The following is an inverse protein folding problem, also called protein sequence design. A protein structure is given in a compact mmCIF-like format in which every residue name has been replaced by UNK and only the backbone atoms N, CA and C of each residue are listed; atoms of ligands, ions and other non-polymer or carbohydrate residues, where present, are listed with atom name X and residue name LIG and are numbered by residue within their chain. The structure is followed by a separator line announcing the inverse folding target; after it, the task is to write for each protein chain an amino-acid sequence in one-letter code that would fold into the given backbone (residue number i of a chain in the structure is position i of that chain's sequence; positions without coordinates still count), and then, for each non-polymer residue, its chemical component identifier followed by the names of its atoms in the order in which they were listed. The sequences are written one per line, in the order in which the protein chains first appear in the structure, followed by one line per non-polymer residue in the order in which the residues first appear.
data_IF_232541838519
#
_entry.id   IF_232541838519
#
_cell.length_a   1.000
_cell.length_b   1.000
_cell.length_c   1.000
_cell.angle_alpha   90.00
_cell.angle_beta   90.00
_cell.angle_gamma   90.00
#
_symmetry.space_group_name_H-M   'P 1'
#
loop_
_entity.id
_entity.type
_entity.pdbx_description
1 polymer ?
#
# COMPACT_ATOMS: atom_id res chain seq x y z
N UNK A 1 71.30 -25.02 -47.95
CA UNK A 1 71.74 -25.85 -46.78
C UNK A 1 72.05 -27.24 -47.12
N UNK A 2 71.46 -27.52 -47.67
CA UNK A 2 71.50 -29.62 -47.69
C UNK A 2 72.94 -29.96 -48.75
N UNK A 3 73.21 -29.17 -49.88
CA UNK A 3 74.09 -29.33 -50.59
C UNK A 3 75.27 -28.86 -50.41
N UNK A 4 75.18 -27.78 -48.99
CA UNK A 4 77.02 -27.36 -48.61
C UNK A 4 77.36 -28.45 -47.09
N UNK A 5 76.33 -28.85 -46.98
CA UNK A 5 76.25 -30.42 -45.28
C UNK A 5 76.93 -31.17 -46.24
N UNK A 6 76.59 -31.52 -47.47
CA UNK A 6 76.96 -33.10 -47.97
C UNK A 6 78.61 -32.67 -48.54
N UNK A 7 78.95 -31.49 -49.04
CA UNK A 7 80.18 -31.43 -49.33
C UNK A 7 81.17 -31.18 -48.22
N UNK A 8 80.81 -30.91 -47.06
CA UNK A 8 81.94 -31.34 -45.66
C UNK A 8 81.94 -32.72 -45.35
N UNK A 9 80.90 -33.16 -45.68
CA UNK A 9 81.00 -35.05 -45.12
C UNK A 9 81.73 -35.40 -46.00
N UNK A 10 81.85 -34.84 -47.26
CA UNK A 10 82.27 -35.61 -48.38
C UNK A 10 84.34 -35.50 -48.30
N UNK A 11 84.56 -34.58 -47.64
CA UNK A 11 86.04 -33.88 -47.56
C UNK A 11 86.82 -34.85 -46.80
N UNK A 12 87.88 -35.28 -47.75
CA UNK A 12 89.40 -36.22 -47.38
C UNK A 12 90.66 -35.71 -47.80
N UNK A 13 91.35 -35.85 -47.06
CA UNK A 13 92.69 -35.45 -46.89
C UNK A 13 93.54 -35.90 -47.86
N UNK A 14 92.95 -36.85 -48.81
CA UNK A 14 94.42 -37.77 -49.80
C UNK A 14 93.89 -37.10 -50.85
N UNK A 15 94.70 -35.91 -51.36
CA UNK A 15 94.75 -35.87 -53.21
C UNK A 15 94.59 -35.19 -53.49
N UNK A 16 95.10 -33.43 -53.01
CA UNK A 16 94.71 -32.55 -53.89
C UNK A 16 95.93 -30.89 -52.81
N UNK A 17 96.05 -30.31 -53.70
CA UNK A 17 96.87 -28.92 -53.31
C UNK A 17 96.18 -28.30 -51.98
N UNK A 18 96.94 -28.41 -51.59
CA UNK A 18 96.98 -27.28 -50.12
C UNK A 18 95.81 -27.69 -49.51
N UNK A 19 95.25 -28.70 -48.22
CA UNK A 19 94.29 -29.55 -47.85
C UNK A 19 93.59 -28.64 -46.93
N UNK A 20 95.01 -27.74 -46.08
CA UNK A 20 94.67 -27.14 -44.75
C UNK A 20 94.13 -26.05 -44.76
N UNK A 21 94.19 -25.49 -46.25
CA UNK A 21 93.23 -24.19 -46.59
C UNK A 21 91.74 -24.24 -46.54
N UNK A 22 91.53 -25.34 -47.24
CA UNK A 22 90.40 -25.57 -47.74
C UNK A 22 89.33 -26.10 -46.63
N UNK A 23 89.99 -26.94 -45.28
CA UNK A 23 89.40 -27.36 -44.38
C UNK A 23 89.11 -25.64 -43.36
N UNK A 24 90.49 -24.93 -43.67
CA UNK A 24 89.96 -23.71 -42.89
C UNK A 24 88.93 -22.92 -43.52
N UNK A 25 88.53 -22.97 -44.65
CA UNK A 25 87.90 -22.17 -45.54
C UNK A 25 86.19 -22.81 -44.81
N UNK A 26 86.43 -24.25 -44.80
CA UNK A 26 85.05 -24.96 -44.85
C UNK A 26 84.35 -24.61 -43.26
N UNK A 27 85.89 -25.03 -42.24
CA UNK A 27 85.13 -23.83 -41.11
C UNK A 27 84.91 -22.65 -41.13
N UNK A 28 85.65 -21.59 -41.76
CA UNK A 28 85.05 -20.08 -41.60
C UNK A 28 84.10 -20.22 -42.04
N UNK A 29 83.48 -20.80 -43.08
CA UNK A 29 82.34 -20.89 -43.63
C UNK A 29 81.21 -21.00 -43.26
N UNK A 30 81.17 -22.68 -42.23
CA UNK A 30 80.77 -22.98 -41.33
C UNK A 30 80.45 -21.98 -39.77
N UNK A 31 81.36 -21.56 -39.50
CA UNK A 31 81.11 -20.83 -38.12
C UNK A 31 80.39 -19.46 -38.99
N UNK A 32 80.34 -19.22 -39.75
CA UNK A 32 79.70 -17.50 -40.61
C UNK A 32 78.49 -17.79 -40.34
N UNK A 33 77.68 -19.30 -40.81
CA UNK A 33 76.43 -19.41 -41.02
C UNK A 33 76.22 -20.25 -39.74
N UNK A 34 77.05 -20.66 -38.82
CA UNK A 34 76.42 -20.87 -37.55
C UNK A 34 75.80 -19.85 -37.08
N UNK A 35 76.75 -18.51 -36.66
CA UNK A 35 76.90 -16.98 -36.27
C UNK A 35 75.46 -16.56 -36.96
N UNK A 36 75.51 -15.99 -38.64
CA UNK A 36 74.17 -15.70 -38.90
C UNK A 36 72.79 -16.76 -38.29
N UNK A 37 73.16 -17.89 -38.19
CA UNK A 37 71.51 -18.41 -37.66
C UNK A 37 71.39 -18.44 -36.44
N UNK A 38 72.20 -18.21 -36.02
CA UNK A 38 72.26 -17.71 -34.27
C UNK A 38 72.28 -16.17 -33.74
N UNK A 39 72.26 -15.01 -34.92
CA UNK A 39 71.54 -14.09 -34.79
C UNK A 39 69.95 -13.59 -35.14
N UNK A 40 69.66 -14.63 -36.12
CA UNK A 40 68.80 -14.53 -36.59
C UNK A 40 67.50 -15.72 -35.54
N UNK A 41 68.39 -16.12 -35.22
CA UNK A 41 67.84 -17.15 -33.94
C UNK A 41 67.13 -16.33 -32.56
N UNK A 42 68.22 -15.62 -32.32
CA UNK A 42 68.13 -14.81 -31.28
C UNK A 42 67.38 -13.38 -31.45
N UNK A 43 66.98 -12.77 -32.27
CA UNK A 43 66.28 -11.72 -32.52
C UNK A 43 64.80 -12.20 -32.59
N UNK A 44 64.27 -13.56 -33.47
CA UNK A 44 62.92 -14.08 -33.00
C UNK A 44 62.91 -14.42 -32.04
N UNK A 45 63.82 -15.38 -30.92
CA UNK A 45 63.66 -15.88 -29.85
C UNK A 45 63.35 -14.90 -29.19
N UNK A 46 64.17 -13.50 -28.62
CA UNK A 46 63.70 -12.18 -27.78
C UNK A 46 62.10 -12.05 -28.05
N UNK A 47 61.95 -11.76 -29.49
CA UNK A 47 60.73 -11.13 -29.95
C UNK A 47 59.45 -12.13 -29.24
N UNK A 48 59.58 -13.71 -29.76
CA UNK A 48 58.42 -14.10 -28.94
C UNK A 48 58.68 -14.85 -27.41
N UNK A 49 59.59 -14.65 -27.24
CA UNK A 49 59.86 -14.28 -25.64
C UNK A 49 59.04 -13.50 -24.65
N UNK A 50 59.24 -12.16 -25.91
CA UNK A 50 58.63 -11.13 -24.85
C UNK A 50 57.08 -10.86 -25.33
N UNK A 51 56.43 -11.29 -26.82
CA UNK A 51 55.02 -11.86 -27.02
C UNK A 51 54.30 -13.04 -25.96
N UNK A 52 54.98 -13.53 -25.88
CA UNK A 52 55.07 -14.87 -24.53
C UNK A 52 55.18 -14.47 -22.82
N UNK A 53 55.65 -13.22 -22.97
CA UNK A 53 55.24 -12.58 -21.68
C UNK A 53 54.40 -11.62 -21.92
N UNK A 54 54.39 -10.95 -22.50
CA UNK A 54 52.94 -9.82 -22.93
C UNK A 54 51.60 -10.72 -22.89
N UNK A 55 51.26 -11.78 -23.51
CA UNK A 55 50.22 -12.70 -23.92
C UNK A 55 49.92 -12.75 -22.06
N UNK A 56 51.17 -13.89 -21.40
CA UNK A 56 50.91 -14.04 -20.08
C UNK A 56 51.08 -12.83 -19.39
N UNK A 57 51.02 -11.89 -19.21
CA UNK A 57 50.55 -10.65 -18.54
C UNK A 57 49.41 -10.22 -18.63
N UNK A 58 49.03 -10.21 -20.11
CA UNK A 58 47.67 -9.44 -20.78
C UNK A 58 46.16 -10.92 -19.74
N UNK A 59 46.82 -12.16 -19.76
CA UNK A 59 45.49 -12.71 -19.56
C UNK A 59 45.60 -12.81 -17.91
N UNK A 60 46.78 -12.93 -17.36
CA UNK A 60 46.78 -12.41 -15.52
C UNK A 60 45.87 -11.31 -15.40
N UNK A 61 46.01 -9.95 -15.82
CA UNK A 61 45.25 -8.54 -16.12
C UNK A 61 44.02 -9.01 -16.33
N UNK A 62 43.45 -9.73 -17.28
CA UNK A 62 42.40 -10.21 -17.83
C UNK A 62 41.10 -10.85 -16.47
N UNK A 63 42.47 -11.94 -16.17
CA UNK A 63 41.65 -12.91 -14.94
C UNK A 63 41.44 -11.98 -13.90
N UNK A 64 42.55 -11.33 -13.09
CA UNK A 64 42.01 -9.99 -12.08
C UNK A 64 40.90 -9.74 -12.61
N UNK A 65 40.62 -8.97 -13.41
CA UNK A 65 39.78 -7.81 -14.03
C UNK A 65 38.53 -8.54 -14.02
N UNK A 66 38.52 -9.93 -14.31
CA UNK A 66 37.16 -10.56 -14.25
C UNK A 66 37.08 -11.09 -12.95
N UNK A 67 37.88 -11.48 -11.94
CA UNK A 67 37.21 -12.22 -10.44
C UNK A 67 37.14 -10.71 -9.92
N UNK A 68 37.92 -9.23 -10.31
CA UNK A 68 37.04 -8.36 -9.40
C UNK A 68 36.22 -8.04 -9.96
N UNK A 69 35.89 -7.79 -11.20
CA UNK A 69 34.12 -7.74 -11.58
C UNK A 69 33.13 -8.83 -11.17
N UNK A 70 33.46 -9.96 -10.97
CA UNK A 70 32.93 -10.93 -10.41
C UNK A 70 32.23 -10.48 -8.84
N UNK A 71 33.27 -9.93 -8.28
CA UNK A 71 33.52 -9.90 -7.01
C UNK A 71 32.07 -8.54 -6.86
N UNK A 72 32.84 -7.56 -7.77
CA UNK A 72 31.41 -6.41 -7.49
C UNK A 72 30.55 -6.49 -7.87
N UNK A 73 29.97 -7.61 -8.46
CA UNK A 73 28.48 -8.19 -8.79
C UNK A 73 28.15 -9.22 -7.96
N UNK A 74 28.77 -9.76 -6.91
CA UNK A 74 28.61 -10.76 -5.80
C UNK A 74 27.95 -9.47 -4.98
N UNK A 75 28.70 -8.29 -4.35
CA UNK A 75 28.71 -7.31 -3.63
C UNK A 75 27.27 -6.52 -3.48
N UNK A 76 27.41 -6.01 -5.24
CA UNK A 76 26.11 -5.30 -5.96
C UNK A 76 25.45 -6.24 -5.30
N UNK A 77 24.66 -7.26 -5.66
CA UNK A 77 23.71 -8.40 -5.49
C UNK A 77 23.55 -8.63 -4.15
N UNK A 78 24.39 -8.49 -3.57
CA UNK A 78 24.29 -8.60 -1.84
C UNK A 78 23.71 -7.48 -1.48
N UNK A 79 24.21 -5.86 -1.47
CA UNK A 79 23.48 -4.40 -1.36
C UNK A 79 22.49 -4.88 -2.20
N UNK A 80 21.78 -5.25 -3.05
CA UNK A 80 20.68 -4.88 -4.14
C UNK A 80 19.59 -6.14 -3.05
N UNK A 81 20.05 -7.00 -2.25
CA UNK A 81 19.23 -8.17 -1.80
C UNK A 81 19.01 -7.36 -0.40
N UNK A 82 19.92 -6.94 0.10
CA UNK A 82 19.67 -6.14 1.52
C UNK A 82 18.62 -4.87 1.29
N UNK A 83 18.53 -3.94 0.25
CA UNK A 83 18.15 -2.24 0.05
C UNK A 83 16.58 -2.95 -0.52
N UNK A 84 16.30 -4.42 -1.10
CA UNK A 84 14.93 -4.97 -1.44
C UNK A 84 14.38 -5.19 -0.24
N UNK A 85 15.56 -6.15 0.96
CA UNK A 85 14.62 -6.23 2.12
C UNK A 85 14.09 -5.20 2.67
N UNK A 86 15.46 -4.14 3.10
CA UNK A 86 14.83 -2.56 3.98
C UNK A 86 13.47 -1.79 2.73
N UNK A 87 13.84 -1.71 1.46
CA UNK A 87 12.79 -1.18 0.62
C UNK A 87 11.49 -1.58 1.09
N UNK A 88 10.99 -3.29 1.06
CA UNK A 88 10.29 -3.81 1.85
C UNK A 88 9.53 -4.13 3.12
N UNK A 89 10.25 -4.33 3.84
CA UNK A 89 10.28 -3.29 5.26
C UNK A 89 9.68 -2.22 5.09
N UNK A 90 10.55 -1.23 4.77
CA UNK A 90 9.67 0.72 4.95
C UNK A 90 8.27 0.59 3.82
N UNK A 91 7.77 -0.43 2.86
CA UNK A 91 6.70 0.04 2.23
C UNK A 91 5.50 -0.90 2.87
N UNK A 92 5.80 -1.89 3.77
CA UNK A 92 4.90 -2.61 4.71
C UNK A 92 4.80 -1.81 5.96
N UNK A 93 5.80 -0.93 6.80
CA UNK A 93 5.96 -0.17 7.61
C UNK A 93 4.83 1.21 7.13
N UNK A 94 4.92 1.30 5.70
CA UNK A 94 4.53 2.56 5.44
C UNK A 94 2.86 2.27 4.79
N UNK A 95 2.32 0.99 4.80
CA UNK A 95 0.95 0.31 4.22
C UNK A 95 0.08 0.60 5.87
N UNK A 96 1.15 -0.32 6.51
CA UNK A 96 0.45 -0.65 7.73
C UNK A 96 0.20 0.75 8.59
N UNK A 97 1.21 2.16 8.63
CA UNK A 97 0.70 3.51 9.04
C UNK A 97 0.06 3.68 8.33
N UNK A 98 -0.34 3.68 7.15
CA UNK A 98 -1.62 4.29 6.39
C UNK A 98 -2.72 3.91 6.63
N UNK A 99 -3.11 2.44 6.86
CA UNK A 99 -4.01 1.59 7.61
C UNK A 99 -4.15 2.34 9.12
N UNK A 100 -3.29 2.88 9.89
CA UNK A 100 -3.64 3.05 11.29
C UNK A 100 -4.04 4.21 11.32
N UNK A 101 -3.63 5.19 10.40
CA UNK A 101 -3.61 6.47 9.92
C UNK A 101 -4.96 6.98 9.70
N UNK A 102 -5.78 5.87 8.74
CA UNK A 102 -6.94 5.92 8.25
C UNK A 102 -8.05 5.61 9.12
N UNK A 103 -7.65 4.63 9.94
CA UNK A 103 -8.33 3.92 10.96
C UNK A 103 -8.50 4.53 12.20
N UNK A 104 -7.64 5.46 12.27
CA UNK A 104 -7.36 6.50 13.83
C UNK A 104 -8.24 7.51 13.30
N UNK A 105 -7.88 8.27 11.72
CA UNK A 105 -8.81 9.76 11.35
C UNK A 105 -10.50 9.06 11.24
N UNK A 106 -10.75 8.31 11.27
CA UNK A 106 -12.46 8.12 10.62
C UNK A 106 -12.85 7.27 12.12
N UNK A 107 -12.17 6.87 12.92
CA UNK A 107 -12.52 6.97 14.12
C UNK A 107 -13.00 8.11 14.93
N UNK A 108 -11.87 9.28 14.91
CA UNK A 108 -12.28 10.67 14.91
C UNK A 108 -13.27 11.42 14.48
N UNK A 109 -13.46 10.85 13.21
CA UNK A 109 -14.53 11.67 12.43
C UNK A 109 -15.53 11.09 13.07
N UNK A 110 -16.27 10.05 13.41
CA UNK A 110 -17.27 9.28 13.42
C UNK A 110 -17.14 9.61 15.28
N UNK A 111 -16.45 9.97 15.71
CA UNK A 111 -16.83 10.53 17.18
C UNK A 111 -17.18 11.48 17.22
N UNK A 112 -16.63 12.62 16.29
CA UNK A 112 -16.53 14.29 16.27
C UNK A 112 -18.56 14.09 15.43
N UNK A 113 -19.09 12.88 14.70
CA UNK A 113 -20.18 13.29 14.31
C UNK A 113 -20.94 12.66 15.43
N UNK A 114 -20.96 11.85 16.29
CA UNK A 114 -21.29 11.42 17.10
C UNK A 114 -21.77 12.27 18.33
N UNK A 115 -20.55 12.82 18.80
CA UNK A 115 -20.91 13.63 19.76
C UNK A 115 -21.59 15.08 19.11
N UNK A 116 -21.63 15.59 18.37
CA UNK A 116 -22.47 16.45 17.86
C UNK A 116 -23.84 15.97 17.58
N UNK A 117 -24.10 14.71 17.02
CA UNK A 117 -25.52 14.76 16.90
C UNK A 117 -25.94 14.17 18.50
N UNK A 118 -25.04 13.52 19.39
CA UNK A 118 -25.41 13.97 20.76
C UNK A 118 -26.02 15.36 21.37
N UNK A 119 -25.31 16.12 20.97
CA UNK A 119 -25.57 18.04 21.69
C UNK A 119 -27.04 18.14 20.64
N UNK A 120 -26.59 18.06 19.39
CA UNK A 120 -28.21 18.32 18.79
C UNK A 120 -29.32 17.39 19.43
N UNK A 121 -29.40 16.77 19.18
CA UNK A 121 -30.37 15.30 20.56
C UNK A 121 -30.73 15.72 21.81
N UNK A 122 -29.39 16.56 22.37
CA UNK A 122 -30.24 17.18 24.31
C UNK A 122 -30.67 18.05 24.16
N UNK A 123 -30.47 18.78 22.75
CA UNK A 123 -31.34 20.15 22.14
C UNK A 123 -32.19 20.12 22.09
N UNK A 124 -32.84 18.93 21.08
CA UNK A 124 -34.40 18.53 20.46
C UNK A 124 -35.08 18.21 21.48
N UNK A 125 -34.27 17.32 22.69
CA UNK A 125 -35.04 17.02 23.73
C UNK A 125 -35.60 18.31 24.54
N UNK A 126 -34.58 19.31 25.20
CA UNK A 126 -35.40 20.31 25.74
C UNK A 126 -36.28 21.21 25.19
N UNK A 127 -35.80 21.12 23.61
CA UNK A 127 -36.90 21.96 22.45
C UNK A 127 -38.33 21.25 22.78
N UNK A 128 -38.70 19.55 22.81
CA UNK A 128 -39.59 18.74 22.76
C UNK A 128 -40.05 18.94 24.24
N UNK A 129 -39.24 19.27 25.19
CA UNK A 129 -39.91 19.22 27.06
C UNK A 129 -40.77 20.93 26.99
N UNK A 130 -39.93 21.65 26.10
CA UNK A 130 -40.45 22.88 26.37
C UNK A 130 -41.98 23.13 25.55
N UNK A 131 -41.99 22.03 24.57
CA UNK A 131 -43.13 22.38 23.59
C UNK A 131 -44.49 21.37 24.38
N UNK A 132 -44.26 20.29 25.18
CA UNK A 132 -44.86 19.48 26.01
C UNK A 132 -45.22 20.40 27.25
N UNK A 133 -44.43 20.75 27.52
CA UNK A 133 -44.94 21.97 28.66
C UNK A 133 -45.55 22.92 27.92
N UNK A 134 -45.21 23.93 27.55
CA UNK A 134 -46.43 24.57 26.85
C UNK A 134 -47.88 23.94 26.19
N UNK A 135 -47.80 22.71 25.74
CA UNK A 135 -49.04 22.35 25.56
C UNK A 135 -50.04 22.43 26.63
N UNK A 136 -49.59 21.57 28.15
CA UNK A 136 -50.18 21.72 29.12
C UNK A 136 -50.28 22.69 29.72
N UNK A 137 -49.41 23.71 29.78
CA UNK A 137 -49.78 25.44 30.28
C UNK A 137 -50.81 25.77 29.50
N UNK A 138 -51.10 25.53 28.21
CA UNK A 138 -51.70 26.10 27.57
C UNK A 138 -53.72 25.59 27.89
N UNK A 139 -53.18 24.11 27.82
CA UNK A 139 -54.42 23.56 28.20
C UNK A 139 -55.45 24.00 29.47
N UNK A 140 -54.13 23.88 30.48
CA UNK A 140 -54.58 24.68 32.26
C UNK A 140 -55.35 26.14 31.38
N UNK A 141 -54.52 26.87 31.53
CA UNK A 141 -54.98 28.28 31.02
C UNK A 141 -56.22 28.25 30.10
N UNK A 142 -56.89 27.32 29.02
CA UNK A 142 -57.95 27.38 28.90
C UNK A 142 -58.70 26.64 29.50
N UNK A 143 -58.45 26.11 30.86
CA UNK A 143 -59.45 25.91 31.56
C UNK A 143 -60.08 26.23 32.81
N UNK A 144 -59.09 27.37 32.82
CA UNK A 144 -58.81 28.13 34.23
C UNK A 144 -59.63 29.71 34.03
N UNK A 145 -58.62 30.28 33.01
CA UNK A 145 -59.05 31.87 32.36
C UNK A 145 -59.63 32.40 31.64
N UNK A 146 -60.05 31.50 30.81
CA UNK A 146 -61.18 31.61 29.55
C UNK A 146 -62.70 31.39 30.28
N UNK A 147 -63.66 32.32 30.03
CA UNK A 147 -65.25 32.40 30.20
C UNK A 147 -65.38 30.69 29.76
N UNK A 148 -65.97 30.07 30.83
CA UNK A 148 -66.65 28.59 30.32
C UNK A 148 -67.39 28.53 29.30
N UNK A 149 -67.65 28.01 28.59
CA UNK A 149 -67.80 27.46 26.86
C UNK A 149 -69.44 27.89 27.42
N UNK A 150 -70.15 29.13 26.70
CA UNK A 150 -71.41 29.31 27.13
C UNK A 150 -72.13 28.37 25.73
N UNK A 151 -73.32 28.40 25.92
CA UNK A 151 -74.56 27.46 25.29
C UNK A 151 -74.13 27.09 23.60
N UNK A 152 -73.97 26.09 23.40
CA UNK A 152 -73.79 26.15 22.15
C UNK A 152 -74.31 26.09 21.03
N UNK A 153 -75.49 27.34 21.23
CA UNK A 153 -76.12 28.00 20.35
C UNK A 153 -75.84 29.15 19.76
N UNK A 154 -74.69 29.54 20.04
CA UNK A 154 -74.29 31.07 19.93
C UNK A 154 -72.83 30.81 19.32
N UNK A 155 -73.07 31.15 17.96
CA UNK A 155 -71.66 30.53 16.92
C UNK A 155 -70.58 31.38 17.46
N UNK A 156 -70.33 32.51 18.08
CA UNK A 156 -69.18 32.94 19.06
C UNK A 156 -68.36 31.55 19.91
N UNK A 157 -69.26 30.82 20.30
CA UNK A 157 -68.77 29.70 21.40
C UNK A 157 -68.51 28.63 20.13
N UNK A 158 -69.05 28.29 19.66
CA UNK A 158 -68.24 27.06 18.46
C UNK A 158 -66.94 27.71 17.82
N UNK A 159 -67.18 28.97 17.91
CA UNK A 159 -65.39 29.35 17.13
C UNK A 159 -64.37 29.64 17.86
N UNK A 160 -64.84 29.49 18.96
CA UNK A 160 -64.01 29.51 20.66
C UNK A 160 -63.85 28.07 20.63
N UNK A 161 -64.38 27.22 20.26
CA UNK A 161 -63.70 25.66 20.45
C UNK A 161 -63.06 25.25 19.08
N UNK A 162 -63.60 25.74 17.77
CA UNK A 162 -62.34 25.29 17.21
C UNK A 162 -60.97 25.77 17.20
N UNK A 163 -60.97 27.14 17.39
CA UNK A 163 -59.72 28.17 17.67
C UNK A 163 -58.85 27.05 18.91
N UNK A 164 -59.66 26.72 19.65
CA UNK A 164 -58.83 26.40 20.82
C UNK A 164 -58.25 24.67 20.68
N UNK A 165 -58.84 23.48 19.76
CA UNK A 165 -58.86 22.42 19.33
C UNK A 165 -57.87 21.99 17.98
N UNK A 166 -57.68 24.12 17.36
CA UNK A 166 -56.55 23.79 16.51
C UNK A 166 -55.32 24.10 17.13
N UNK A 167 -55.39 24.59 17.84
CA UNK A 167 -54.15 25.09 18.58
C UNK A 167 -53.15 24.12 19.35
N UNK A 168 -53.97 23.06 20.36
CA UNK A 168 -53.74 21.96 20.49
C UNK A 168 -53.50 21.20 19.73
N UNK A 169 -54.11 20.57 18.41
CA UNK A 169 -53.94 19.99 17.54
C UNK A 169 -52.22 20.26 17.12
N UNK A 170 -52.58 21.69 16.65
CA UNK A 170 -50.80 21.68 15.91
C UNK A 170 -49.91 21.87 17.22
N UNK A 171 -49.90 22.26 18.43
CA UNK A 171 -49.09 21.99 19.86
C UNK A 171 -48.43 20.73 19.90
N UNK A 172 -49.83 19.41 19.33
CA UNK A 172 -48.78 17.82 19.82
C UNK A 172 -48.40 17.70 18.52
N UNK A 173 -48.51 18.13 17.32
CA UNK A 173 -48.27 17.29 16.14
C UNK A 173 -46.48 18.12 16.21
N UNK A 174 -46.37 19.43 16.83
CA UNK A 174 -44.90 19.87 16.59
C UNK A 174 -44.09 18.96 17.74
N UNK A 175 -44.86 18.96 18.99
CA UNK A 175 -44.32 18.07 20.02
C UNK A 175 -43.76 16.49 19.51
N UNK A 176 -44.96 15.76 18.44
CA UNK A 176 -44.56 14.43 17.74
C UNK A 176 -43.42 14.47 16.82
N UNK A 177 -43.21 15.63 16.68
CA UNK A 177 -42.48 16.00 15.81
C UNK A 177 -41.05 16.45 15.80
N UNK A 178 -40.96 17.12 17.12
CA UNK A 178 -39.90 17.28 17.91
C UNK A 178 -38.85 15.94 18.80
N UNK A 179 -40.16 15.10 19.27
CA UNK A 179 -40.29 13.79 19.33
C UNK A 179 -39.63 12.68 18.37
N UNK A 180 -40.00 13.15 17.38
CA UNK A 180 -38.93 12.20 15.86
C UNK A 180 -37.36 12.94 15.87
N UNK A 181 -37.72 14.04 15.50
CA UNK A 181 -35.96 14.50 15.30
C UNK A 181 -35.24 14.30 16.47
N UNK A 182 -35.50 14.07 17.88
CA UNK A 182 -34.81 13.55 18.83
C UNK A 182 -34.25 12.38 18.82
N UNK A 183 -35.07 11.56 18.34
CA UNK A 183 -35.29 10.17 18.10
C UNK A 183 -34.03 9.78 16.95
N UNK A 184 -34.33 10.25 15.84
CA UNK A 184 -33.04 10.45 14.84
C UNK A 184 -32.10 11.00 14.95
N UNK A 185 -31.57 11.66 15.60
CA UNK A 185 -30.52 12.58 16.59
C UNK A 185 -29.58 10.93 17.19
N UNK A 186 -30.97 10.32 17.81
CA UNK A 186 -30.01 9.76 18.84
C UNK A 186 -29.45 8.12 18.40
N UNK A 187 -30.67 7.83 17.37
CA UNK A 187 -30.27 6.52 15.74
C UNK A 187 -29.13 6.81 15.46
N UNK A 188 -28.54 8.23 14.81
CA UNK A 188 -27.30 8.33 14.21
C UNK A 188 -26.14 8.82 15.12
N UNK A 189 -26.18 9.11 16.83
CA UNK A 189 -25.15 8.87 17.84
C UNK A 189 -24.93 7.56 17.62
N UNK A 190 -25.75 6.91 17.97
CA UNK A 190 -25.41 5.52 18.03
C UNK A 190 -24.36 4.46 17.13
N UNK A 191 -25.32 4.88 15.70
CA UNK A 191 -24.70 4.47 14.78
C UNK A 191 -23.42 4.46 14.14
N UNK A 192 -22.82 5.93 14.96
CA UNK A 192 -21.38 6.69 14.80
C UNK A 192 -20.50 6.11 15.70
N UNK A 193 -21.38 6.04 16.92
CA UNK A 193 -20.67 5.62 18.07
C UNK A 193 -20.27 4.21 17.99
N UNK A 194 -21.25 3.20 17.28
CA UNK A 194 -21.10 2.10 16.96
C UNK A 194 -19.67 1.57 16.07
N UNK A 195 -19.83 2.73 14.62
CA UNK A 195 -18.30 2.48 14.07
C UNK A 195 -17.23 2.81 14.42
N UNK A 196 -17.25 3.92 15.41
CA UNK A 196 -15.66 4.26 15.85
C UNK A 196 -15.88 3.18 17.24
N UNK A 197 -16.11 2.64 17.65
CA UNK A 197 -16.16 1.64 18.49
C UNK A 197 -15.60 0.18 17.87
N UNK A 198 -16.21 -0.01 16.67
CA UNK A 198 -15.61 -1.21 15.84
C UNK A 198 -14.13 -0.95 15.07
N UNK A 199 -14.01 0.30 14.91
CA UNK A 199 -12.26 0.91 14.10
C UNK A 199 -11.55 0.60 14.98
N UNK A 200 -11.66 1.12 16.84
CA UNK A 200 -11.21 1.02 17.85
C UNK A 200 -10.03 -0.27 17.97
N UNK A 201 -11.43 -1.23 18.34
CA UNK A 201 -11.25 -2.32 18.03
C UNK A 201 -10.50 -3.35 17.24
N UNK A 202 -11.30 -3.02 16.09
CA UNK A 202 -9.96 -3.61 14.49
C UNK A 202 -8.64 -3.10 15.19
N UNK A 203 -8.26 -1.78 15.21
CA UNK A 203 -7.03 -1.68 15.27
C UNK A 203 -6.32 -2.25 16.00
N UNK A 204 -6.90 -2.73 17.70
CA UNK A 204 -6.19 -3.26 18.60
C UNK A 204 -6.09 -5.14 18.34
N UNK A 205 -7.29 -5.66 17.42
CA UNK A 205 -7.16 -7.20 16.74
C UNK A 205 -6.15 -6.49 15.63
N UNK A 206 -5.84 -5.95 14.86
CA UNK A 206 -4.51 -5.23 13.61
C UNK A 206 -3.40 -5.82 14.26
N UNK A 207 -2.99 -4.91 15.56
CA UNK A 207 -1.86 -4.48 16.54
C UNK A 207 -1.49 -6.08 16.86
N UNK A 208 -2.30 -6.19 17.47
CA UNK A 208 -2.48 -8.22 18.27
C UNK A 208 -2.21 -9.52 16.94
N UNK A 209 -2.75 -9.12 16.04
CA UNK A 209 -2.71 -10.73 15.39
C UNK A 209 -1.08 -10.87 14.56
N UNK A 210 -0.28 -9.47 14.73
CA UNK A 210 1.14 -9.64 14.17
C UNK A 210 1.09 -10.18 12.48
N UNK A 211 2.33 -9.64 12.67
CA UNK A 211 2.83 -9.81 11.07
C UNK A 211 2.74 -11.09 10.04
N UNK A 212 2.90 -12.15 10.85
CA UNK A 212 2.96 -13.47 10.62
C UNK A 212 1.06 -14.77 10.26
N UNK A 213 -0.22 -13.47 10.94
CA UNK A 213 -1.16 -14.56 10.71
C UNK A 213 -1.94 -13.51 9.28
N UNK A 214 -1.64 -13.46 8.43
CA UNK A 214 -2.30 -12.44 7.30
C UNK A 214 -3.48 -13.03 6.83
N UNK A 215 -3.91 -14.38 7.62
CA UNK A 215 -5.51 -14.97 7.03
C UNK A 215 -6.29 -14.42 8.18
N UNK A 216 -5.53 -14.56 9.52
CA UNK A 216 -6.46 -13.62 10.75
C UNK A 216 -6.82 -12.48 10.55
N UNK A 217 -5.77 -11.63 10.07
CA UNK A 217 -5.71 -9.90 9.71
C UNK A 217 -6.98 -9.75 8.81
N UNK A 218 -6.71 -10.25 7.47
CA UNK A 218 -7.85 -10.27 6.06
C UNK A 218 -9.51 -10.74 6.69
N UNK A 219 -9.59 -11.33 7.64
CA UNK A 219 -10.84 -12.05 8.09
C UNK A 219 -10.72 -11.00 9.05
N UNK A 220 -10.44 -10.82 10.05
CA UNK A 220 -11.30 -9.37 10.71
C UNK A 220 -11.02 -8.11 9.93
N UNK A 221 -10.22 -7.95 8.92
CA UNK A 221 -10.35 -6.27 7.91
C UNK A 221 -12.07 -6.58 7.05
N UNK A 222 -12.07 -7.86 6.67
CA UNK A 222 -13.58 -8.41 6.22
C UNK A 222 -14.93 -7.73 7.31
N UNK A 223 -14.77 -8.63 8.41
CA UNK A 223 -15.63 -8.14 9.30
C UNK A 223 -15.78 -6.84 9.85
N UNK A 224 -14.81 -6.28 10.11
CA UNK A 224 -14.49 -4.74 10.22
C UNK A 224 -14.87 -3.87 9.17
N UNK A 225 -14.98 -4.54 7.87
CA UNK A 225 -15.58 -3.10 6.78
C UNK A 225 -16.90 -3.72 6.54
N UNK A 226 -17.73 -5.33 6.99
CA UNK A 226 -18.91 -5.48 6.88
C UNK A 226 -19.82 -4.81 8.53
N UNK A 227 -19.06 -4.95 9.71
CA UNK A 227 -19.57 -3.93 10.77
C UNK A 227 -19.64 -1.84 10.85
N UNK A 228 -18.93 -2.01 10.02
CA UNK A 228 -18.52 -0.21 9.94
C UNK A 228 -19.69 0.41 8.83
N UNK A 229 -19.80 -0.39 7.43
CA UNK A 229 -20.45 0.27 6.61
C UNK A 229 -21.94 -0.44 6.87
N UNK A 230 -22.43 -1.89 7.03
CA UNK A 230 -23.58 -2.37 6.91
C UNK A 230 -24.79 -1.52 7.32
N UNK A 231 -26.13 -1.48 6.97
CA UNK A 231 -27.04 -0.85 7.65
C UNK A 231 -27.43 -1.49 9.07
N UNK A 232 -27.49 0.06 10.51
CA UNK A 232 -27.44 -0.77 11.33
C UNK A 232 -29.08 -0.38 11.91
N UNK A 233 -29.79 -1.30 12.15
CA UNK A 233 -31.34 -1.00 12.59
C UNK A 233 -30.63 -0.70 14.52
N UNK A 234 -31.66 0.09 14.83
CA UNK A 234 -31.55 0.77 16.09
C UNK A 234 -32.95 1.03 16.74
N UNK A 235 -33.24 0.35 17.84
CA UNK A 235 -34.98 0.73 18.58
C UNK A 235 -35.21 1.91 18.40
N UNK A 236 -34.29 2.73 18.31
CA UNK A 236 -34.64 4.08 17.80
C UNK A 236 -35.44 4.91 16.77
N UNK A 237 -35.09 3.73 15.81
CA UNK A 237 -36.40 4.24 14.88
C UNK A 237 -37.80 3.36 14.47
N UNK A 238 -38.90 4.16 14.28
CA UNK A 238 -39.74 3.44 14.31
C UNK A 238 -40.06 2.11 12.81
N UNK A 239 -40.84 1.61 13.08
CA UNK A 239 -40.39 0.10 11.79
C UNK A 239 -40.50 0.73 9.96
N UNK A 240 -41.11 1.83 10.18
CA UNK A 240 -41.74 2.87 9.00
C UNK A 240 -40.41 3.36 8.32
N UNK A 241 -39.71 4.01 9.14
CA UNK A 241 -38.35 4.30 9.12
C UNK A 241 -37.44 3.21 8.74
N UNK A 242 -37.45 2.32 9.31
CA UNK A 242 -36.64 1.07 8.89
C UNK A 242 -36.60 0.96 7.24
N UNK A 243 -38.12 0.46 6.94
CA UNK A 243 -38.15 0.07 5.99
C UNK A 243 -37.77 0.87 4.94
N UNK A 244 -37.62 2.54 5.09
CA UNK A 244 -37.48 3.46 4.01
C UNK A 244 -35.85 3.05 3.57
N UNK A 245 -34.82 2.91 4.55
CA UNK A 245 -33.58 2.62 4.10
C UNK A 245 -32.71 1.25 3.61
N UNK A 246 -34.19 0.12 4.32
CA UNK A 246 -33.76 -1.19 3.28
C UNK A 246 -34.18 -1.13 1.86
N UNK A 247 -35.94 -0.60 1.41
CA UNK A 247 -35.81 -0.19 0.41
C UNK A 247 -34.96 0.10 -0.43
N UNK A 248 -33.97 1.66 -0.06
CA UNK A 248 -33.32 1.95 -0.78
C UNK A 248 -32.19 0.74 -1.55
N UNK A 249 -31.34 -0.13 -0.54
CA UNK A 249 -30.45 -0.89 -0.67
C UNK A 249 -30.79 -2.05 -1.38
N UNK A 250 -32.08 -2.67 -1.37
CA UNK A 250 -32.99 -3.36 -2.52
C UNK A 250 -32.77 -3.19 -3.72
N UNK A 251 -33.56 -2.06 -4.11
CA UNK A 251 -33.50 -1.35 -5.29
C UNK A 251 -32.28 -1.29 -5.92
N UNK A 252 -31.05 -0.68 -5.01
CA UNK A 252 -29.93 -0.80 -5.84
C UNK A 252 -28.97 -2.09 -5.75
N UNK A 253 -29.33 -3.53 -5.27
CA UNK A 253 -28.88 -4.27 -5.78
C UNK A 253 -29.33 -5.04 -6.49
N UNK A 254 -30.69 -4.58 -6.70
CA UNK A 254 -31.71 -4.94 -7.78
C UNK A 254 -31.44 -4.42 -9.35
N UNK A 255 -30.57 -3.46 -9.11
CA UNK A 255 -30.38 -2.48 -10.55
C UNK A 255 -28.89 -2.86 -10.57
N UNK A 256 -27.91 -3.02 -9.76
CA UNK A 256 -26.34 -3.58 -9.91
C UNK A 256 -26.38 -5.07 -10.39
N UNK A 257 -27.24 -5.50 -9.63
CA UNK A 257 -27.21 -7.55 -10.17
C UNK A 257 -28.27 -8.08 -11.23
N UNK A 258 -29.03 -6.96 -11.42
CA UNK A 258 -30.08 -7.10 -12.94
C UNK A 258 -29.61 -7.31 -14.21
N UNK A 259 -27.87 -7.03 -14.40
CA UNK A 259 -27.69 -7.09 -15.68
C UNK A 259 -26.70 -8.46 -15.96
N UNK A 260 -27.68 -9.72 -15.80
CA UNK A 260 -26.59 -10.91 -15.59
C UNK A 260 -28.02 -12.19 -15.49
N UNK A 261 -28.97 -11.68 -16.95
CA UNK A 261 -29.43 -12.76 -17.28
C UNK A 261 -29.65 -12.52 -18.76
#
# INVERSE_FOLDING_TARGET
MARKFKEILDFKLEGGEQPHQRRDKLLNELRDLHDKLMDRWNSVGSFLSLESADIRARLAENESILRESQQRARQTGEELAARLVEAKTMLASMQNASAALGVTRFSREFEKAATSHRRWGIVWLFVAAILVGSTVVLAWLFITLLPPLGSIADADAVQRVITKVFILSVSLSASIWASRNYRSHRHLYVVNSHRQSALVTFQTFVEAAGKDEKETRNAVLLEATRCVFSPSVTGYLGPEQETATSNIVEVLNKTIGGKGS
#
